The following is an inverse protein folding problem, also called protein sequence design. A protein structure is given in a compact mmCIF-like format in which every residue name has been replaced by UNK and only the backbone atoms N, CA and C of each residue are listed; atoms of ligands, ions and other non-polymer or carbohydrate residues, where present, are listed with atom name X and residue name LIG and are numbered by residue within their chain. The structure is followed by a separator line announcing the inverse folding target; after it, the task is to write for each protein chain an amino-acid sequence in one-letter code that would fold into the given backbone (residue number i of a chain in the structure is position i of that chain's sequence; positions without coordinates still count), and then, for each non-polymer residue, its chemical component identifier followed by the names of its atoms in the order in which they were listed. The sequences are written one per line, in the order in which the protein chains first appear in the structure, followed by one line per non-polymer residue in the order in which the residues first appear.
data_IF_316606323705
#
_entry.id   IF_316606323705
#
_cell.length_a   1.000
_cell.length_b   1.000
_cell.length_c   1.000
_cell.angle_alpha   90.00
_cell.angle_beta   90.00
_cell.angle_gamma   90.00
#
_symmetry.space_group_name_H-M   'P 1'
#
loop_
_entity.id
_entity.type
_entity.pdbx_description
1 polymer ?
#
# COMPACT_ATOMS: atom_id res chain seq x y z
N UNK A 1 26.93 -3.14 -30.15
CA UNK A 1 25.50 -2.66 -29.57
C UNK A 1 25.08 -3.52 -28.44
N UNK A 2 25.24 -2.90 -26.85
CA UNK A 2 24.94 -3.78 -25.74
C UNK A 2 23.25 -3.84 -26.17
N UNK A 3 22.68 -4.60 -26.07
CA UNK A 3 20.89 -5.21 -25.51
C UNK A 3 21.37 -4.89 -24.23
N UNK A 4 20.43 -3.25 -23.97
CA UNK A 4 20.29 -2.89 -22.90
C UNK A 4 18.62 -3.84 -22.53
N UNK A 5 19.00 -5.31 -21.73
CA UNK A 5 18.34 -5.85 -20.71
C UNK A 5 17.20 -5.20 -19.87
N UNK A 6 16.16 -4.67 -20.34
CA UNK A 6 15.67 -3.53 -19.43
C UNK A 6 14.91 -4.55 -18.33
N UNK A 7 15.52 -4.34 -17.35
CA UNK A 7 15.03 -5.87 -16.52
C UNK A 7 13.27 -4.75 -16.23
N UNK A 8 12.28 -5.80 -16.32
CA UNK A 8 10.95 -5.30 -16.05
C UNK A 8 11.12 -5.04 -14.66
N UNK A 9 11.18 -3.63 -14.20
CA UNK A 9 10.88 -3.48 -12.84
C UNK A 9 9.47 -3.66 -12.13
N UNK A 10 9.23 -4.47 -11.11
CA UNK A 10 7.98 -4.63 -10.69
C UNK A 10 7.90 -3.76 -9.17
N UNK A 11 7.51 -2.94 -8.38
CA UNK A 11 7.65 -2.30 -7.30
C UNK A 11 6.26 -3.07 -6.30
N UNK A 12 6.42 -3.16 -5.08
CA UNK A 12 5.45 -4.05 -4.21
C UNK A 12 5.62 -2.48 -2.99
N UNK A 13 4.40 -2.01 -2.50
CA UNK A 13 3.95 -0.96 -1.86
C UNK A 13 3.27 -1.33 -0.87
N UNK A 14 3.99 -1.31 0.61
CA UNK A 14 2.97 -1.34 1.44
C UNK A 14 2.31 0.36 2.40
N UNK A 15 1.44 0.09 2.03
CA UNK A 15 1.01 2.13 2.18
C UNK A 15 -0.03 1.94 3.12
N UNK A 16 0.65 2.80 4.42
CA UNK A 16 0.10 2.68 5.92
C UNK A 16 0.48 1.42 6.69
N UNK A 17 0.30 1.66 7.94
CA UNK A 17 0.36 0.72 9.11
C UNK A 17 0.30 -0.61 8.81
N UNK A 18 -1.17 -1.50 8.26
CA UNK A 18 -1.32 -2.30 7.75
C UNK A 18 -1.13 -2.65 6.23
N UNK A 19 -0.77 -2.02 5.82
CA UNK A 19 -0.36 -2.26 4.25
C UNK A 19 1.37 -2.68 4.69
N UNK A 20 2.13 -2.01 5.35
CA UNK A 20 3.33 -1.79 5.76
C UNK A 20 3.37 -3.42 6.72
N UNK A 21 2.09 -3.79 7.48
CA UNK A 21 2.57 -4.85 8.42
C UNK A 21 2.53 -6.05 7.37
N UNK A 22 1.97 -5.74 5.99
CA UNK A 22 1.52 -7.19 5.50
C UNK A 22 2.72 -7.53 4.77
N UNK A 23 3.66 -6.18 4.18
CA UNK A 23 5.00 -6.63 3.18
C UNK A 23 6.10 -6.78 3.77
N UNK A 24 5.65 -6.82 5.56
CA UNK A 24 6.93 -7.27 6.33
C UNK A 24 6.94 -8.95 6.13
N UNK A 25 5.39 -9.24 6.02
CA UNK A 25 5.63 -10.71 6.04
C UNK A 25 5.63 -11.15 4.10
N UNK A 26 5.72 -10.31 3.61
CA UNK A 26 6.18 -10.89 2.14
C UNK A 26 7.27 -10.61 1.90
N UNK A 27 8.14 -9.52 2.02
CA UNK A 27 9.52 -9.16 1.63
C UNK A 27 10.55 -10.22 2.28
N UNK A 28 10.52 -11.13 3.18
CA UNK A 28 11.85 -12.09 2.97
C UNK A 28 11.46 -13.40 2.13
N UNK A 29 10.13 -13.56 1.75
CA UNK A 29 9.86 -14.55 0.65
C UNK A 29 9.66 -14.26 -0.90
N UNK A 30 10.14 -13.47 -0.83
CA UNK A 30 9.54 -12.25 -2.35
C UNK A 30 10.68 -11.68 -2.92
N UNK A 31 11.74 -11.97 -2.29
CA UNK A 31 13.16 -11.35 -2.53
C UNK A 31 13.74 -11.60 -4.33
N UNK A 32 12.68 -11.29 -5.06
CA UNK A 32 13.00 -11.72 -6.76
C UNK A 32 13.96 -10.79 -7.57
N UNK A 33 14.78 -11.25 -8.43
CA UNK A 33 15.33 -9.90 -9.57
C UNK A 33 14.55 -8.92 -10.05
N UNK A 34 14.98 -8.07 -9.98
CA UNK A 34 13.75 -7.08 -10.37
C UNK A 34 12.43 -6.31 -9.96
N UNK A 35 12.46 -7.61 -8.43
CA UNK A 35 11.37 -6.70 -7.57
C UNK A 35 11.80 -5.71 -6.65
N UNK A 36 11.36 -4.56 -6.75
CA UNK A 36 11.44 -3.85 -5.63
C UNK A 36 10.58 -3.30 -4.56
N UNK A 37 10.73 -3.17 -3.30
CA UNK A 37 9.73 -3.02 -2.14
C UNK A 37 10.22 -1.94 -1.13
N UNK A 38 9.06 -0.99 -1.26
CA UNK A 38 8.97 0.24 -0.95
C UNK A 38 7.93 0.52 0.50
N UNK A 39 7.52 1.28 1.88
CA UNK A 39 6.93 1.46 2.51
C UNK A 39 6.52 2.86 2.61
N UNK A 40 5.29 3.34 2.60
CA UNK A 40 5.13 4.45 2.48
C UNK A 40 4.15 4.81 3.92
N UNK A 41 4.56 5.88 4.78
CA UNK A 41 3.20 6.28 5.71
C UNK A 41 3.94 7.99 5.93
N UNK A 42 3.07 8.30 6.82
CA UNK A 42 3.63 9.83 7.49
C UNK A 42 3.90 9.29 8.86
N UNK A 43 3.69 8.01 9.60
CA UNK A 43 4.45 7.64 11.22
C UNK A 43 5.20 7.14 10.74
N UNK A 44 6.44 8.00 11.44
CA UNK A 44 7.76 7.78 11.79
C UNK A 44 7.71 6.61 12.46
N UNK A 45 7.15 5.78 13.96
CA UNK A 45 7.63 4.64 14.03
C UNK A 45 7.10 3.49 13.12
N UNK A 46 5.49 3.52 12.47
CA UNK A 46 5.34 2.35 11.80
C UNK A 46 6.42 2.31 10.60
N UNK A 47 7.44 3.27 10.12
CA UNK A 47 8.57 2.90 9.01
C UNK A 47 9.65 2.49 9.71
N UNK A 48 10.04 2.75 10.91
CA UNK A 48 10.84 2.57 11.82
C UNK A 48 10.45 0.66 11.78
N UNK A 49 9.41 0.11 12.19
CA UNK A 49 9.32 -1.26 11.94
C UNK A 49 9.07 -1.64 10.84
N UNK A 50 9.33 -1.08 9.60
CA UNK A 50 9.18 -1.55 8.19
C UNK A 50 10.64 -2.17 7.88
N UNK A 51 10.13 -3.49 7.22
CA UNK A 51 11.03 -4.66 6.75
C UNK A 51 11.77 -4.25 5.53
N UNK A 52 11.56 -3.53 4.75
CA UNK A 52 11.74 -3.49 3.16
C UNK A 52 13.09 -2.18 3.28
N UNK A 53 13.63 -2.19 2.89
CA UNK A 53 14.99 -1.64 2.27
C UNK A 53 14.74 0.05 1.98
N UNK A 54 13.09 0.30 1.01
CA UNK A 54 13.06 1.58 0.86
C UNK A 54 11.84 2.25 1.54
N UNK A 55 12.03 2.98 2.14
CA UNK A 55 11.06 3.83 3.24
C UNK A 55 10.99 5.26 2.87
N UNK A 56 9.71 5.73 2.33
CA UNK A 56 9.38 7.30 1.97
C UNK A 56 8.32 7.53 3.61
N UNK A 57 9.28 8.49 4.00
CA UNK A 57 8.20 9.29 4.87
C UNK A 57 7.79 10.32 4.37
N UNK A 58 6.31 10.40 4.68
CA UNK A 58 5.45 11.51 3.46
C UNK A 58 4.98 12.57 4.88
N UNK A 59 4.36 13.89 4.07
CA UNK A 59 3.67 14.74 5.30
C UNK A 59 4.67 15.49 6.81
N UNK A 60 6.32 15.24 6.05
CA UNK A 60 6.65 15.87 7.29
C UNK A 60 6.49 17.08 7.88
N UNK A 61 6.20 18.57 6.80
CA UNK A 61 5.53 19.46 7.04
C UNK A 61 4.00 19.48 7.66
N UNK A 62 3.65 18.40 7.52
CA UNK A 62 2.13 18.68 7.73
C UNK A 62 1.90 17.68 9.07
N UNK A 63 2.92 16.61 9.37
CA UNK A 63 2.44 15.97 11.20
C UNK A 63 3.16 15.39 11.50
N UNK A 64 4.47 16.02 11.32
CA UNK A 64 5.66 15.83 12.42
C UNK A 64 5.85 14.45 12.38
N UNK A 65 5.76 14.02 11.36
CA UNK A 65 6.11 11.96 11.48
C UNK A 65 5.05 11.53 12.88
N UNK A 66 4.27 11.99 13.35
CA UNK A 66 3.08 11.30 14.46
C UNK A 66 1.95 10.47 13.88
N UNK A 67 2.38 10.78 12.29
CA UNK A 67 0.18 9.97 11.59
C UNK A 67 -0.82 10.89 11.05
N UNK A 68 -1.31 10.73 10.53
CA UNK A 68 -2.39 10.78 9.88
C UNK A 68 -3.85 10.92 10.41
N UNK A 69 -3.76 9.91 11.15
CA UNK A 69 -4.73 9.31 11.83
C UNK A 69 -6.00 8.98 11.10
N UNK A 70 -6.91 9.34 11.49
CA UNK A 70 -8.06 9.09 10.38
C UNK A 70 -8.55 10.15 9.38
N UNK A 71 -7.22 11.16 9.51
CA UNK A 71 -8.07 12.09 8.42
C UNK A 71 -7.68 11.83 7.28
N UNK A 72 -8.84 11.85 6.25
CA UNK A 72 -8.89 11.32 5.22
C UNK A 72 -7.93 12.65 4.07
N UNK A 73 -8.16 13.77 4.43
CA UNK A 73 -7.75 14.75 3.81
C UNK A 73 -6.06 15.24 4.10
N UNK A 74 -5.81 15.28 5.16
CA UNK A 74 -4.38 15.34 5.66
C UNK A 74 -3.69 13.94 4.85
N UNK A 75 -3.98 12.88 4.70
CA UNK A 75 -3.72 12.04 3.85
C UNK A 75 -3.49 12.21 2.97
N UNK A 76 -4.67 12.78 1.46
CA UNK A 76 -4.32 13.10 0.87
C UNK A 76 -2.89 14.22 0.22
N UNK A 77 -2.90 15.29 1.33
CA UNK A 77 -1.76 16.11 1.47
C UNK A 77 -0.50 15.49 1.59
N UNK A 78 -0.59 14.70 2.46
CA UNK A 78 0.85 14.38 2.36
C UNK A 78 1.63 13.19 1.55
N UNK A 79 0.71 12.43 1.15
CA UNK A 79 1.50 11.90 0.12
C UNK A 79 1.81 12.85 -1.46
N UNK A 80 0.32 13.79 -1.24
CA UNK A 80 0.46 14.66 -2.98
C UNK A 80 2.33 15.71 -2.49
N UNK A 81 2.22 16.29 -1.01
CA UNK A 81 3.99 17.17 -0.31
C UNK A 81 5.04 16.24 -1.10
N UNK A 82 5.04 14.92 -0.86
CA UNK A 82 6.09 14.15 -1.60
C UNK A 82 5.96 13.86 -2.73
N UNK A 83 4.99 14.31 -4.16
CA UNK A 83 4.83 13.70 -5.04
C UNK A 83 6.00 13.48 -5.77
N UNK A 84 6.90 14.39 -5.93
CA UNK A 84 8.50 14.11 -6.47
C UNK A 84 9.03 13.13 -6.25
N UNK A 85 9.35 12.99 -4.78
CA UNK A 85 10.31 11.63 -4.72
C UNK A 85 9.62 10.45 -4.90
N UNK A 86 8.25 9.83 -4.78
CA UNK A 86 7.58 9.20 -5.18
C UNK A 86 7.56 8.71 -6.25
N UNK A 87 7.48 10.02 -7.56
CA UNK A 87 7.04 9.70 -8.20
C UNK A 87 8.80 9.20 -8.85
N UNK A 88 9.88 9.53 -8.62
CA UNK A 88 11.20 9.54 -9.13
C UNK A 88 11.43 7.89 -8.84
N UNK A 89 10.94 7.59 -8.06
CA UNK A 89 11.23 6.30 -6.89
C UNK A 89 10.37 4.80 -7.85
N UNK A 90 9.79 5.04 -8.75
CA UNK A 90 8.56 4.58 -9.28
C UNK A 90 8.81 4.57 -11.13
N UNK A 91 9.72 5.15 -11.37
CA UNK A 91 9.77 6.08 -12.43
C UNK A 91 10.21 4.57 -13.13
N UNK A 92 9.80 4.10 -14.46
CA UNK A 92 10.52 3.37 -15.15
C UNK A 92 9.93 1.76 -14.91
N UNK A 93 9.52 1.61 -13.64
CA UNK A 93 8.60 0.76 -13.38
C UNK A 93 7.52 0.24 -14.11
N UNK A 94 7.24 -1.11 -14.53
CA UNK A 94 6.19 -1.29 -15.32
C UNK A 94 5.03 -2.29 -14.49
N UNK A 95 5.19 -2.57 -13.10
CA UNK A 95 3.92 -3.06 -12.75
C UNK A 95 4.05 -2.60 -11.05
N UNK A 96 2.93 -2.18 -10.83
CA UNK A 96 3.29 -1.98 -8.84
C UNK A 96 1.88 -3.03 -8.52
N UNK A 97 2.61 -3.68 -7.38
CA UNK A 97 1.57 -4.07 -6.51
C UNK A 97 1.72 -3.27 -5.24
N UNK A 98 0.16 -2.74 -4.78
CA UNK A 98 -0.21 -2.05 -3.57
C UNK A 98 -1.05 -3.04 -2.39
N UNK A 99 -0.30 -2.84 -1.55
CA UNK A 99 -0.61 -3.65 -0.12
C UNK A 99 -1.10 -2.42 0.37
N UNK A 100 -2.57 -2.68 0.83
CA UNK A 100 -3.16 -1.64 1.76
C UNK A 100 -4.51 -2.03 2.69
N UNK A 101 -4.51 -1.76 4.15
CA UNK A 101 -5.81 -1.50 5.01
C UNK A 101 -6.09 -0.42 4.59
N UNK A 102 -7.03 -0.11 4.03
CA UNK A 102 -8.32 0.93 4.35
C UNK A 102 -8.60 1.72 5.40
N UNK A 103 -9.22 2.75 5.01
CA UNK A 103 -9.97 3.25 6.58
C UNK A 103 -9.11 4.31 7.57
N UNK A 104 -7.56 4.13 7.18
CA UNK A 104 -6.66 5.16 8.07
C UNK A 104 -6.74 6.25 7.22
N UNK A 105 -5.87 7.84 7.46
CA UNK A 105 -5.78 8.45 6.66
C UNK A 105 -4.41 8.29 5.13
N UNK A 106 -3.71 7.66 5.89
CA UNK A 106 -2.95 7.99 4.62
C UNK A 106 -3.14 6.29 3.70
N UNK A 107 -3.87 5.06 3.93
CA UNK A 107 -4.17 4.33 3.38
C UNK A 107 -5.36 4.55 2.66
N UNK A 108 -5.94 5.72 3.25
CA UNK A 108 -7.56 5.30 2.10
C UNK A 108 -7.10 6.92 1.67
N UNK A 109 -6.90 8.04 2.21
CA UNK A 109 -6.82 9.22 1.35
C UNK A 109 -5.27 9.42 0.94
N UNK A 110 -3.83 9.06 1.28
CA UNK A 110 -2.81 8.89 0.32
C UNK A 110 -3.04 7.79 -0.65
N UNK A 111 -3.85 6.87 -0.61
CA UNK A 111 -4.21 5.81 -1.30
C UNK A 111 -4.24 6.42 -2.85
N UNK A 112 -5.28 7.43 -2.73
CA UNK A 112 -5.90 8.22 -4.21
C UNK A 112 -4.68 9.43 -4.67
N UNK A 113 -3.67 10.03 -3.76
CA UNK A 113 -2.73 10.46 -4.48
C UNK A 113 -1.67 9.95 -5.39
N UNK A 114 -1.44 8.48 -4.38
CA UNK A 114 -0.93 7.34 -4.80
C UNK A 114 -1.37 7.23 -6.12
N UNK A 115 -2.49 6.47 -6.25
CA UNK A 115 -3.03 6.26 -7.71
C UNK A 115 -3.03 7.28 -8.29
N UNK A 116 -3.22 8.44 -8.39
CA UNK A 116 -3.16 9.06 -9.12
C UNK A 116 -1.79 9.29 -9.77
N UNK A 117 -0.55 9.37 -9.06
CA UNK A 117 0.92 9.87 -9.39
C UNK A 117 0.90 8.49 -10.51
N UNK A 118 0.48 7.60 -10.31
CA UNK A 118 1.10 5.67 -10.50
C UNK A 118 -0.11 5.54 -12.14
N UNK A 119 -0.84 6.50 -12.28
CA UNK A 119 -1.52 6.42 -13.09
C UNK A 119 -0.79 7.42 -14.54
N UNK A 120 -0.55 8.91 -13.87
CA UNK A 120 -0.16 9.85 -14.69
C UNK A 120 1.69 9.02 -15.66
N UNK A 121 2.17 7.94 -15.02
CA UNK A 121 3.51 7.19 -15.46
C UNK A 121 2.85 6.01 -16.78
N UNK A 122 1.45 5.53 -16.37
CA UNK A 122 1.09 4.59 -17.42
C UNK A 122 1.50 3.54 -17.09
N UNK A 123 1.56 2.96 -15.73
CA UNK A 123 2.17 1.30 -15.02
C UNK A 123 1.22 0.83 -14.72
N UNK A 124 1.30 -0.22 -14.58
CA UNK A 124 0.19 -1.32 -14.55
C UNK A 124 0.30 -1.20 -12.80
N UNK A 125 -1.11 -1.56 -12.62
CA UNK A 125 -1.41 -1.50 -11.03
C UNK A 125 -2.38 -2.25 -10.51
N UNK A 126 -1.90 -3.18 -9.62
CA UNK A 126 -2.47 -4.28 -8.69
C UNK A 126 -2.44 -3.66 -7.11
N UNK A 127 -4.40 -3.67 -6.93
CA UNK A 127 -4.12 -3.20 -5.37
C UNK A 127 -4.80 -4.39 -4.54
N UNK A 128 -3.91 -5.09 -3.86
CA UNK A 128 -4.78 -5.84 -2.88
C UNK A 128 -5.26 -5.04 -1.63
N UNK A 129 -6.39 -5.57 -1.06
CA UNK A 129 -6.79 -4.44 -0.03
C UNK A 129 -7.37 -5.17 1.36
N UNK A 130 -7.66 -4.72 2.20
CA UNK A 130 -8.87 -4.80 3.16
C UNK A 130 -9.44 -3.75 3.73
N UNK A 131 -11.09 -4.01 3.92
CA UNK A 131 -11.95 -2.82 4.06
C UNK A 131 -12.11 -3.51 5.59
N UNK A 132 -11.96 -2.11 6.69
CA UNK A 132 -12.40 -1.62 7.77
C UNK A 132 -13.50 -2.67 8.68
N UNK A 133 -13.50 -3.60 9.58
CA UNK A 133 -14.32 -3.98 10.17
C UNK A 133 -15.63 -3.00 10.72
N UNK A 134 -16.60 -3.58 10.81
CA UNK A 134 -18.05 -2.91 11.21
C UNK A 134 -17.86 -1.99 12.67
N UNK A 135 -16.89 -2.61 13.69
CA UNK A 135 -16.86 -1.85 14.88
C UNK A 135 -15.76 -1.08 15.06
N UNK A 136 -14.96 -0.83 13.38
CA UNK A 136 -13.78 0.22 13.40
C UNK A 136 -14.48 1.57 13.35
N UNK A 137 -16.20 1.72 13.42
CA UNK A 137 -16.49 2.86 13.06
C UNK A 137 -16.65 3.51 12.22
N UNK A 138 -18.00 4.92 11.91
CA UNK A 138 -18.39 4.99 10.99
C UNK A 138 -17.16 5.77 10.09
N UNK A 139 -16.30 6.55 10.78
CA UNK A 139 -15.08 7.58 10.03
C UNK A 139 -14.50 6.35 9.37
N UNK A 140 -13.68 5.60 9.66
CA UNK A 140 -13.14 4.22 9.19
C UNK A 140 -13.57 3.84 7.77
N UNK A 141 -15.09 3.39 8.13
CA UNK A 141 -16.16 2.84 6.82
C UNK A 141 -16.20 4.00 5.69
N UNK A 142 -16.26 4.90 5.87
CA UNK A 142 -16.72 6.04 4.86
C UNK A 142 -15.09 6.50 3.89
N UNK A 143 -13.92 6.86 5.11
CA UNK A 143 -12.72 6.24 4.02
C UNK A 143 -12.62 5.25 2.99
N UNK A 144 -12.75 4.32 3.36
CA UNK A 144 -12.65 2.91 2.87
C UNK A 144 -13.55 3.19 1.62
N UNK A 145 -14.69 3.37 2.08
CA UNK A 145 -15.69 3.67 0.39
C UNK A 145 -15.12 4.66 -0.34
N UNK A 146 -14.72 6.06 -0.11
CA UNK A 146 -14.42 6.55 -1.16
C UNK A 146 -12.58 6.52 -1.54
N UNK A 147 -11.77 5.74 -0.70
CA UNK A 147 -10.55 5.06 -1.35
C UNK A 147 -11.23 4.21 -2.61
N UNK A 148 -11.78 3.26 -2.20
CA UNK A 148 -12.66 2.07 -2.67
C UNK A 148 -13.06 2.66 -4.05
N UNK A 149 -13.84 3.83 -4.46
CA UNK A 149 -14.07 4.31 -5.89
C UNK A 149 -12.91 4.87 -6.53
N UNK A 150 -11.90 4.95 -6.07
CA UNK A 150 -10.71 5.84 -6.48
C UNK A 150 -10.05 4.00 -7.20
N UNK A 151 -9.70 3.34 -6.44
CA UNK A 151 -9.35 1.98 -6.68
C UNK A 151 -9.59 1.34 -7.97
N UNK A 152 -10.96 1.62 -7.89
CA UNK A 152 -11.65 0.50 -9.18
C UNK A 152 -11.46 1.57 -10.44
N UNK A 153 -11.35 2.82 -10.27
CA UNK A 153 -10.96 3.60 -11.54
C UNK A 153 -9.60 3.68 -12.05
N UNK A 154 -9.06 3.60 -11.15
CA UNK A 154 -7.33 3.81 -11.60
C UNK A 154 -7.02 2.59 -11.55
N UNK A 155 -6.34 0.95 -10.63
CA UNK A 155 -5.98 0.24 -10.62
C UNK A 155 -6.91 -0.25 -11.74
N UNK A 156 -5.16 -1.66 -12.53
CA UNK A 156 -6.05 -2.11 -13.51
C UNK A 156 -6.73 -3.44 -13.29
N UNK A 157 -6.24 -3.58 -11.73
CA UNK A 157 -6.78 -5.08 -10.75
C UNK A 157 -6.84 -4.73 -9.36
N UNK A 158 -8.07 -4.93 -8.55
CA UNK A 158 -7.86 -5.13 -7.38
C UNK A 158 -8.71 -6.15 -6.62
N UNK A 159 -7.92 -6.82 -5.97
CA UNK A 159 -8.23 -7.85 -5.20
C UNK A 159 -8.50 -7.71 -3.54
N UNK A 160 -10.15 -7.67 -3.51
CA UNK A 160 -10.55 -7.29 -2.22
C UNK A 160 -10.31 -9.14 -0.87
N UNK A 161 -9.24 -8.19 0.28
CA UNK A 161 -9.48 -9.74 0.97
C UNK A 161 -9.77 -9.66 2.03
N UNK A 162 -11.02 -10.59 2.15
CA UNK A 162 -12.29 -10.99 3.33
C UNK A 162 -11.60 -11.83 3.82
N UNK A 163 -12.02 -11.05 5.37
CA UNK A 163 -11.61 -11.89 6.72
C UNK A 163 -12.82 -12.22 7.03
N UNK A 164 -13.04 -13.74 7.02
CA UNK A 164 -14.26 -14.09 7.98
C UNK A 164 -13.74 -14.20 9.81
N UNK A 165 -15.04 -13.34 10.09
CA UNK A 165 -14.47 -13.44 11.80
C UNK A 165 -15.10 -14.61 12.62
N UNK A 166 -14.40 -15.86 13.03
CA UNK A 166 -14.91 -16.61 13.76
C UNK A 166 -15.15 -15.91 15.50
N UNK A 167 -16.18 -16.13 16.31
CA UNK A 167 -16.48 -15.56 17.13
C UNK A 167 -15.22 -15.77 18.46
N UNK A 168 -14.38 -16.61 18.38
CA UNK A 168 -13.50 -17.30 18.96
C UNK A 168 -11.86 -16.94 19.26
N UNK A 169 -11.85 -15.80 17.94
CA UNK A 169 -10.53 -15.40 17.46
C UNK A 169 -10.60 -13.61 17.80
N UNK A 170 -8.95 -13.47 18.63
CA UNK A 170 -9.16 -12.02 19.12
C UNK A 170 -8.61 -10.96 17.80
N UNK A 171 -8.65 -9.86 18.07
CA UNK A 171 -8.78 -9.12 16.87
C UNK A 171 -7.19 -8.77 16.20
N UNK A 172 -6.15 -8.71 17.26
CA UNK A 172 -4.75 -9.02 16.84
C UNK A 172 -4.66 -10.13 16.23
N UNK A 173 -5.19 -11.36 16.03
CA UNK A 173 -5.44 -12.79 15.18
C UNK A 173 -5.99 -12.47 14.14
N UNK A 174 -7.01 -11.40 14.41
CA UNK A 174 -7.84 -11.05 12.67
C UNK A 174 -6.60 -10.29 11.95
N UNK A 175 -6.05 -9.06 12.41
CA UNK A 175 -5.19 -8.48 11.57
C UNK A 175 -4.32 -9.65 10.94
N UNK A 176 -3.58 -10.13 11.82
CA UNK A 176 -2.61 -11.06 11.78
C UNK A 176 -2.71 -11.94 10.17
N UNK A 177 -4.16 -12.55 10.27
CA UNK A 177 -4.47 -13.40 9.35
C UNK A 177 -4.75 -12.44 8.03
N UNK A 178 -5.36 -11.26 8.15
CA UNK A 178 -5.22 -10.39 7.13
C UNK A 178 -3.66 -9.96 6.59
N UNK A 179 -2.84 -9.45 7.32
CA UNK A 179 -1.45 -9.04 6.91
C UNK A 179 -0.92 -10.55 6.11
N UNK A 180 -0.71 -11.79 6.59
CA UNK A 180 -0.72 -12.66 6.34
C UNK A 180 -1.13 -13.17 4.93
N UNK A 181 -2.55 -12.97 4.52
CA UNK A 181 -3.65 -13.34 3.41
C UNK A 181 -3.60 -12.53 2.34
N UNK A 182 -3.07 -11.25 2.86
CA UNK A 182 -2.36 -10.70 1.67
C UNK A 182 -0.84 -10.28 0.91
N UNK A 183 0.24 -10.74 2.30
CA UNK A 183 1.20 -11.15 1.59
C UNK A 183 1.26 -12.37 0.69
N UNK A 184 0.35 -13.48 1.17
CA UNK A 184 0.39 -14.80 0.40
C UNK A 184 -0.32 -14.82 -1.60
N UNK A 185 -1.62 -13.03 -1.38
CA UNK A 185 -2.07 -13.45 -2.70
C UNK A 185 -0.79 -11.90 -3.06
N UNK A 186 -0.20 -11.47 -2.59
CA UNK A 186 1.07 -10.82 -3.55
C UNK A 186 1.83 -11.65 -3.96
N UNK A 187 2.25 -12.31 -3.62
CA UNK A 187 3.20 -13.80 -3.89
C UNK A 187 2.89 -14.27 -5.30
N UNK A 188 1.20 -14.54 -5.12
CA UNK A 188 0.92 -15.10 -6.32
C UNK A 188 0.71 -14.14 -7.60
N UNK A 189 0.81 -12.90 -7.07
CA UNK A 189 0.27 -11.81 -8.45
C UNK A 189 1.99 -11.66 -8.86
N UNK A 190 3.10 -11.95 -8.04
CA UNK A 190 3.82 -11.63 -8.74
C UNK A 190 4.34 -12.64 -10.02
N UNK A 191 3.97 -14.16 -8.88
CA UNK A 191 4.27 -15.29 -10.01
C UNK A 191 3.58 -14.96 -11.21
N UNK A 192 2.35 -14.72 -11.22
CA UNK A 192 1.41 -14.94 -12.33
C UNK A 192 2.03 -13.46 -13.46
N UNK A 193 2.61 -13.14 -12.86
CA UNK A 193 3.58 -11.58 -14.38
C UNK A 193 4.84 -11.66 -14.37
N UNK A 194 5.63 -13.01 -14.44
CA UNK A 194 6.46 -13.43 -14.74
C UNK A 194 6.35 -14.13 -16.16
#
# INVERSE_FOLDING_TARGET
MKKNDMINKTIVIGLGKGGISAINYLYPKAQEEGTEFLSIDSDSETLKHSATPHKIKVGDKLVDGVGCYQDYSLGVACVYSNKRKISNFIKGSIDIIILVSLGGGISSGGMVSLLKLISDQNIYTRVIYTMPFEFEGNIRNNNARKALKEIKRYANKSIFVKICSDEKISLGELFLMSDKLMARLAIRELNDFC
#
